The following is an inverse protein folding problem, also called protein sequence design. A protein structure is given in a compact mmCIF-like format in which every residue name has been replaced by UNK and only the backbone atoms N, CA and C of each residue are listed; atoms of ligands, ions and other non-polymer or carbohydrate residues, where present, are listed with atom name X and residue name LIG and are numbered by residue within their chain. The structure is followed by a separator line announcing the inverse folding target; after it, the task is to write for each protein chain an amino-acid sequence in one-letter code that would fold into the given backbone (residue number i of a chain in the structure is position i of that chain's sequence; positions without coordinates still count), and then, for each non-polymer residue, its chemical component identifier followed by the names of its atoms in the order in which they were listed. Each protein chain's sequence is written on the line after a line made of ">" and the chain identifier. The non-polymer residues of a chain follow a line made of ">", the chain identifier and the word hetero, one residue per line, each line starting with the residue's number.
data_IF_406795572019
#
_entry.id   IF_406795572019
#
_cell.length_a   1.000
_cell.length_b   1.000
_cell.length_c   1.000
_cell.angle_alpha   90.00
_cell.angle_beta   90.00
_cell.angle_gamma   90.00
#
_symmetry.space_group_name_H-M   'P 1'
#
loop_
_entity.id
_entity.type
_entity.pdbx_description
1 polymer ?
#
# COMPACT_ATOMS: atom_id res chain seq x y z
N UNK A 1 19.83 -5.89 -33.81
CA UNK A 1 20.12 -6.57 -32.87
C UNK A 1 20.66 -5.03 -31.66
N UNK A 2 20.84 -4.09 -31.59
CA UNK A 2 21.22 -3.14 -30.91
C UNK A 2 20.21 -2.21 -30.31
N UNK A 3 19.28 -2.21 -30.74
CA UNK A 3 18.25 -1.32 -30.11
C UNK A 3 17.36 -1.84 -28.89
N UNK A 4 16.96 -3.59 -28.95
CA UNK A 4 16.80 -3.97 -27.83
C UNK A 4 17.31 -4.38 -26.76
N UNK A 5 18.63 -4.93 -26.84
CA UNK A 5 19.36 -4.38 -25.61
C UNK A 5 19.66 -3.11 -25.67
N UNK A 6 19.49 -2.31 -25.95
CA UNK A 6 19.73 -0.54 -24.88
C UNK A 6 17.92 -0.24 -24.11
N UNK A 7 17.28 -1.12 -24.88
CA UNK A 7 15.78 -0.81 -24.07
C UNK A 7 16.00 -1.78 -22.56
N UNK A 8 16.27 -2.68 -22.69
CA UNK A 8 15.97 -3.93 -21.76
C UNK A 8 17.19 -3.51 -20.40
N UNK A 9 18.72 -2.76 -21.14
CA UNK A 9 19.48 -2.25 -19.87
C UNK A 9 18.95 -1.26 -19.05
N UNK A 10 18.21 0.01 -19.97
CA UNK A 10 17.53 0.77 -19.48
C UNK A 10 16.26 0.58 -18.61
N UNK A 11 15.49 -0.36 -18.95
CA UNK A 11 14.41 -1.07 -18.11
C UNK A 11 15.17 -1.72 -16.76
N UNK A 12 16.17 -2.34 -16.77
CA UNK A 12 17.07 -3.06 -15.78
C UNK A 12 17.64 -1.97 -14.61
N UNK A 13 18.13 -0.83 -15.19
CA UNK A 13 18.74 0.38 -14.29
C UNK A 13 17.73 0.92 -13.62
N UNK A 14 16.09 1.11 -14.26
CA UNK A 14 15.29 1.60 -13.31
C UNK A 14 14.71 0.91 -12.42
N UNK A 15 14.13 -0.46 -12.91
CA UNK A 15 14.18 -1.45 -11.60
C UNK A 15 14.99 -1.48 -10.59
N UNK A 16 16.41 -1.38 -10.35
CA UNK A 16 17.45 -1.61 -9.64
C UNK A 16 17.32 0.20 -8.88
N UNK A 17 16.69 0.95 -9.84
CA UNK A 17 16.49 2.29 -9.13
C UNK A 17 15.74 2.58 -8.27
N UNK A 18 14.27 1.85 -8.34
CA UNK A 18 13.18 1.93 -7.68
C UNK A 18 13.58 1.06 -6.17
N UNK A 19 13.81 -0.09 -6.56
CA UNK A 19 14.09 -1.16 -5.49
C UNK A 19 15.42 -0.48 -4.38
N UNK A 20 15.94 0.42 -5.07
CA UNK A 20 17.08 1.00 -4.44
C UNK A 20 16.20 2.04 -3.30
N UNK A 21 15.41 2.89 -3.96
CA UNK A 21 15.14 4.08 -3.50
C UNK A 21 14.04 3.44 -2.45
N UNK A 22 12.92 2.49 -3.02
CA UNK A 22 12.06 1.82 -1.77
C UNK A 22 12.75 1.46 -0.65
N UNK A 23 13.68 0.90 -0.91
CA UNK A 23 14.70 0.10 0.47
C UNK A 23 15.27 1.29 1.25
N UNK A 24 15.55 2.35 0.72
CA UNK A 24 16.07 3.42 1.16
C UNK A 24 14.97 4.13 1.90
N UNK A 25 13.46 4.36 1.61
CA UNK A 25 12.60 5.20 2.20
C UNK A 25 12.18 4.08 3.44
N UNK A 26 12.41 2.49 2.95
CA UNK A 26 11.52 1.50 4.36
C UNK A 26 12.56 1.50 5.46
N UNK A 27 13.65 2.17 5.11
CA UNK A 27 14.69 1.27 6.25
C UNK A 27 15.18 3.16 7.00
N UNK A 28 14.28 4.31 6.32
CA UNK A 28 14.69 5.76 6.93
C UNK A 28 13.65 5.53 8.10
N UNK A 29 13.94 5.52 9.72
CA UNK A 29 13.27 6.04 10.73
C UNK A 29 13.45 7.58 10.17
N UNK A 30 12.21 8.24 9.47
CA UNK A 30 11.87 9.54 10.06
C UNK A 30 12.25 9.90 10.84
N UNK A 31 13.38 11.00 11.46
CA UNK A 31 13.03 12.22 12.15
C UNK A 31 12.46 12.99 11.35
N UNK A 32 11.46 13.39 11.29
CA UNK A 32 11.13 14.77 10.94
C UNK A 32 12.01 15.70 9.88
N UNK A 33 11.94 15.48 8.83
CA UNK A 33 12.43 16.29 8.37
C UNK A 33 12.57 18.09 8.51
N UNK A 34 13.22 17.98 9.84
CA UNK A 34 13.76 19.36 10.02
C UNK A 34 14.35 20.04 9.09
N UNK A 35 14.14 21.14 8.40
CA UNK A 35 14.80 21.82 7.64
C UNK A 35 15.74 22.08 8.17
N UNK A 36 17.66 21.07 7.65
CA UNK A 36 18.52 21.79 8.14
C UNK A 36 19.38 22.12 6.56
N UNK A 37 19.18 22.90 6.85
CA UNK A 37 20.76 23.96 5.72
C UNK A 37 21.60 22.81 6.69
N UNK A 38 22.77 22.49 5.40
CA UNK A 38 23.11 21.91 5.48
C UNK A 38 23.71 20.56 6.33
N UNK A 39 24.16 19.36 5.17
CA UNK A 39 23.99 18.12 5.32
C UNK A 39 24.14 17.69 3.93
N UNK A 40 25.68 17.22 3.82
CA UNK A 40 25.71 15.96 2.31
C UNK A 40 24.50 16.01 1.73
N UNK A 41 24.92 15.82 0.44
CA UNK A 41 24.16 15.36 -0.64
C UNK A 41 24.25 13.92 -0.76
N UNK A 42 23.08 12.54 -0.32
CA UNK A 42 23.10 11.82 -0.70
C UNK A 42 23.21 12.08 -2.27
N UNK A 43 24.07 10.87 -2.96
CA UNK A 43 23.98 10.84 -4.40
C UNK A 43 23.16 10.86 -4.94
N UNK A 44 22.58 12.31 -5.52
CA UNK A 44 21.51 12.91 -6.63
C UNK A 44 21.82 12.62 -7.62
N UNK A 45 23.03 12.12 -8.15
CA UNK A 45 23.38 12.53 -9.83
C UNK A 45 22.78 11.56 -10.37
N UNK A 46 22.38 9.89 -10.12
CA UNK A 46 21.60 9.20 -11.00
C UNK A 46 20.20 9.08 -10.53
N UNK A 47 19.37 9.39 -9.47
CA UNK A 47 18.16 9.16 -9.56
C UNK A 47 17.15 10.25 -10.40
N UNK A 48 17.86 11.88 -10.03
CA UNK A 48 16.89 12.76 -10.64
C UNK A 48 17.67 13.16 -12.35
N UNK A 49 18.15 12.69 -12.28
CA UNK A 49 18.36 12.45 -14.28
C UNK A 49 17.49 11.75 -14.53
N UNK A 50 16.56 10.78 -13.65
CA UNK A 50 15.54 9.78 -14.40
C UNK A 50 14.51 10.05 -14.40
N UNK A 51 13.64 10.05 -12.85
CA UNK A 51 12.56 10.61 -12.24
C UNK A 51 12.67 12.14 -11.95
N UNK A 52 13.66 12.46 -12.01
CA UNK A 52 13.23 14.28 -12.11
C UNK A 52 12.85 14.55 -10.43
N UNK A 53 12.21 14.01 -9.85
CA UNK A 53 11.79 14.57 -7.91
C UNK A 53 11.54 13.00 -7.17
N UNK A 54 11.51 13.50 -6.12
CA UNK A 54 11.33 12.40 -4.99
C UNK A 54 9.78 12.34 -5.16
N UNK A 55 8.77 12.56 -5.41
CA UNK A 55 7.53 12.71 -5.77
C UNK A 55 7.41 11.76 -6.99
N UNK A 56 7.68 12.26 -8.29
CA UNK A 56 8.21 11.36 -9.31
C UNK A 56 8.68 9.71 -8.97
N UNK A 57 9.26 9.52 -8.30
CA UNK A 57 10.32 8.44 -7.20
C UNK A 57 9.02 7.53 -6.59
N UNK A 58 8.36 8.09 -5.73
CA UNK A 58 7.60 7.47 -5.17
C UNK A 58 6.39 7.04 -6.13
N UNK A 59 5.64 8.43 -6.46
CA UNK A 59 4.94 7.68 -7.83
C UNK A 59 4.91 6.85 -8.75
N UNK A 60 6.40 6.64 -9.19
CA UNK A 60 6.66 5.14 -9.63
C UNK A 60 6.71 3.92 -9.09
N UNK A 61 7.12 4.04 -7.65
CA UNK A 61 7.25 2.86 -6.70
C UNK A 61 5.55 2.77 -6.63
N UNK A 62 4.81 3.52 -6.04
CA UNK A 62 3.35 2.99 -5.85
C UNK A 62 2.59 2.36 -7.64
N UNK A 63 2.79 3.38 -8.57
CA UNK A 63 2.42 2.40 -9.83
C UNK A 63 2.89 0.82 -9.82
N UNK A 64 4.32 0.61 -9.94
CA UNK A 64 4.63 -0.55 -10.37
C UNK A 64 4.34 -1.68 -9.38
N UNK A 65 3.86 -1.36 -7.82
CA UNK A 65 3.36 -2.07 -6.62
C UNK A 65 1.88 -2.24 -7.05
N UNK A 66 1.18 -1.24 -7.12
CA UNK A 66 -0.34 -0.79 -7.37
C UNK A 66 -0.26 -1.84 -8.49
N UNK A 67 -0.27 -2.47 -9.62
CA UNK A 67 -0.82 -2.79 -10.68
C UNK A 67 -0.87 -4.25 -10.34
N UNK A 68 0.28 -4.79 -9.76
CA UNK A 68 0.41 -6.50 -8.94
C UNK A 68 -0.89 -6.26 -8.00
N UNK A 69 -1.24 -5.04 -7.30
CA UNK A 69 -2.21 -5.48 -6.52
C UNK A 69 -3.34 -5.49 -7.34
N UNK A 70 -3.56 -4.46 -8.46
CA UNK A 70 -5.10 -4.56 -8.96
C UNK A 70 -5.35 -5.51 -9.88
N UNK A 71 -4.31 -6.15 -10.30
CA UNK A 71 -4.43 -7.53 -10.78
C UNK A 71 -4.92 -8.73 -10.03
N UNK A 72 -4.57 -8.59 -8.54
CA UNK A 72 -4.84 -9.37 -7.30
C UNK A 72 -6.66 -8.90 -7.07
N UNK A 73 -6.71 -7.98 -6.95
CA UNK A 73 -8.12 -7.24 -6.62
C UNK A 73 -9.00 -7.78 -7.68
N UNK A 74 -8.78 -7.62 -9.04
CA UNK A 74 -9.79 -7.70 -10.13
C UNK A 74 -10.43 -9.66 -9.98
N UNK A 75 -8.81 -10.21 -9.87
CA UNK A 75 -9.86 -11.69 -9.57
C UNK A 75 -10.59 -11.94 -8.83
N UNK A 76 -10.06 -11.75 -7.70
CA UNK A 76 -11.11 -11.57 -6.09
C UNK A 76 -12.35 -11.22 -6.30
N UNK A 77 -12.62 -9.88 -7.16
CA UNK A 77 -13.61 -9.10 -7.43
C UNK A 77 -14.59 -10.39 -8.61
N UNK A 78 -14.02 -10.95 -9.03
CA UNK A 78 -14.77 -11.62 -10.17
C UNK A 78 -15.41 -12.95 -9.52
N UNK A 79 -14.49 -13.79 -8.10
CA UNK A 79 -15.56 -14.23 -7.40
C UNK A 79 -16.06 -13.72 -6.23
N UNK A 80 -16.47 -12.99 -5.69
CA UNK A 80 -16.98 -11.97 -4.75
C UNK A 80 -18.62 -11.27 -5.97
N UNK A 81 -18.46 -11.65 -7.07
CA UNK A 81 -19.80 -11.58 -8.08
C UNK A 81 -20.35 -9.87 -7.33
N UNK A 82 -21.92 -10.24 -6.42
CA UNK A 82 -22.97 -9.19 -6.55
C UNK A 82 -22.91 -9.60 -4.98
N UNK A 83 -21.94 -9.73 -3.87
CA UNK A 83 -22.44 -10.49 -2.66
C UNK A 83 -22.95 -9.41 -1.53
N UNK A 84 -23.86 -9.90 -0.63
CA UNK A 84 -24.05 -9.02 0.26
C UNK A 84 -23.12 -8.77 1.66
N UNK A 85 -22.33 -10.10 1.86
CA UNK A 85 -21.78 -10.04 2.80
C UNK A 85 -19.97 -9.10 2.83
N UNK A 86 -20.45 -8.46 3.93
CA UNK A 86 -19.21 -7.49 4.21
C UNK A 86 -18.21 -8.32 4.26
N UNK A 87 -17.71 -9.27 4.67
CA UNK A 87 -16.91 -10.12 4.82
C UNK A 87 -16.26 -10.00 3.79
N UNK A 88 -17.15 -10.54 2.41
CA UNK A 88 -16.17 -10.77 1.19
C UNK A 88 -15.64 -9.68 0.43
N UNK A 89 -16.89 -8.38 0.62
CA UNK A 89 -15.55 -7.01 0.63
C UNK A 89 -14.39 -6.47 0.91
N UNK A 90 -14.09 -6.44 2.40
CA UNK A 90 -13.36 -6.74 2.76
C UNK A 90 -12.05 -7.22 2.71
N UNK A 91 -12.35 -8.69 2.48
CA UNK A 91 -11.76 -9.80 1.69
C UNK A 91 -10.92 -9.40 0.54
N UNK A 92 -11.65 -8.34 -0.45
CA UNK A 92 -11.50 -7.80 -1.87
C UNK A 92 -10.17 -6.38 -1.49
N UNK A 93 -10.35 -5.64 -0.21
CA UNK A 93 -9.62 -4.85 0.45
C UNK A 93 -8.17 -5.53 0.93
N UNK A 94 -8.30 -6.67 1.73
CA UNK A 94 -7.00 -6.84 2.79
C UNK A 94 -6.05 -7.55 1.40
N UNK A 95 -6.78 -8.88 1.37
CA UNK A 95 -6.19 -9.61 0.27
C UNK A 95 -4.71 -9.81 -0.74
N UNK A 96 -5.44 -8.43 -1.73
CA UNK A 96 -4.52 -8.45 -2.50
C UNK A 96 -3.40 -7.62 -1.77
N UNK A 97 -3.24 -6.73 -0.93
CA UNK A 97 -2.14 -6.62 -0.57
C UNK A 97 -1.05 -7.72 0.04
N UNK A 98 -1.56 -8.11 0.91
CA UNK A 98 -0.82 -9.30 1.83
C UNK A 98 -0.35 -10.74 0.63
N UNK A 99 -1.57 -11.16 -0.45
CA UNK A 99 -1.00 -11.67 -1.58
C UNK A 99 0.29 -11.23 -2.15
N UNK A 100 0.14 -10.04 -2.99
CA UNK A 100 1.53 -9.35 -3.47
C UNK A 100 2.29 -9.12 -1.86
N UNK A 101 2.54 -9.06 -1.06
CA UNK A 101 3.35 -9.00 -0.18
C UNK A 101 4.43 -10.47 0.20
N UNK A 102 3.27 -11.34 0.04
CA UNK A 102 4.17 -12.91 -0.16
C UNK A 102 4.87 -13.31 -1.24
N UNK A 103 4.14 -12.35 -2.51
CA UNK A 103 5.11 -12.58 -3.55
C UNK A 103 5.91 -12.06 -3.93
N UNK A 104 6.09 -10.90 -3.46
CA UNK A 104 7.74 -10.20 -3.06
C UNK A 104 8.52 -11.12 -2.26
N UNK A 105 8.30 -11.91 -1.45
CA UNK A 105 9.45 -12.94 -0.67
C UNK A 105 9.92 -11.70 0.72
N UNK A 106 10.91 -12.27 0.68
CA UNK A 106 12.13 -11.61 2.06
C UNK A 106 13.43 -11.83 1.28
N UNK A 107 14.00 -10.77 1.40
CA UNK A 107 13.65 -9.65 2.17
C UNK A 107 12.76 -8.49 1.47
N UNK A 108 11.85 -7.70 1.46
CA UNK A 108 11.46 -6.99 0.88
C UNK A 108 10.92 -5.56 1.46
N UNK A 109 10.59 -4.31 1.26
CA UNK A 109 10.32 -3.08 1.89
C UNK A 109 9.08 -2.59 1.48
N UNK A 110 8.23 -2.77 1.09
CA UNK A 110 7.13 -2.17 0.47
C UNK A 110 6.36 -1.73 1.05
N UNK A 111 5.79 -2.72 2.38
CA UNK A 111 4.74 -2.61 3.65
C UNK A 111 5.50 -1.15 4.66
N UNK A 112 6.82 -1.04 4.76
CA UNK A 112 7.12 -0.19 5.27
C UNK A 112 6.88 1.37 4.78
N UNK A 113 7.81 0.71 3.58
CA UNK A 113 7.92 1.98 2.85
C UNK A 113 6.24 3.10 2.39
N UNK A 114 5.27 1.98 2.25
CA UNK A 114 3.83 2.53 2.52
C UNK A 114 3.78 3.60 3.60
N UNK A 115 4.05 2.74 4.44
CA UNK A 115 4.12 3.22 6.06
C UNK A 115 4.69 5.01 6.07
N UNK A 116 5.88 4.60 5.92
CA UNK A 116 6.83 6.17 5.71
C UNK A 116 5.79 7.18 4.78
N UNK A 117 5.50 6.54 3.55
CA UNK A 117 4.34 7.49 2.70
C UNK A 117 3.43 7.92 3.14
N UNK A 118 2.41 7.44 4.20
CA UNK A 118 1.33 8.07 4.74
C UNK A 118 1.85 9.15 6.05
N UNK A 119 2.63 8.91 6.41
CA UNK A 119 3.27 10.00 7.64
C UNK A 119 3.47 11.31 6.72
N UNK A 120 4.28 11.68 5.34
CA UNK A 120 4.02 12.96 5.22
C UNK A 120 3.30 12.93 4.00
N UNK A 121 2.38 14.16 4.68
CA UNK A 121 1.29 14.61 3.88
C UNK A 121 1.26 14.34 2.16
N UNK A 122 2.47 15.47 2.11
CA UNK A 122 2.16 15.57 0.52
C UNK A 122 2.75 14.56 -0.34
N UNK A 123 3.47 13.24 -0.08
CA UNK A 123 3.95 11.83 -0.21
C UNK A 123 2.45 11.27 -0.42
N UNK A 124 1.03 11.34 0.93
CA UNK A 124 0.35 10.78 0.99
C UNK A 124 -0.61 11.10 -0.43
N UNK A 125 -1.06 12.29 -0.56
CA UNK A 125 -1.68 12.86 -1.63
C UNK A 125 -1.17 12.26 -2.59
N UNK A 126 0.14 12.08 -3.59
CA UNK A 126 0.44 11.34 -4.41
C UNK A 126 0.03 9.40 -4.30
N UNK A 127 0.07 8.96 -3.39
CA UNK A 127 -0.15 7.93 -3.19
C UNK A 127 -1.88 8.08 -2.84
N UNK A 128 -2.74 8.60 -2.93
CA UNK A 128 -4.46 8.70 -2.80
C UNK A 128 -4.46 8.87 -4.62
N UNK A 129 -3.71 9.81 -4.81
CA UNK A 129 -4.34 10.51 -6.52
C UNK A 129 -4.11 8.83 -7.40
N UNK A 130 -2.93 8.15 -6.98
CA UNK A 130 -2.40 6.87 -7.61
C UNK A 130 -3.76 6.11 -7.31
N UNK A 131 -4.10 5.74 -6.06
CA UNK A 131 -4.94 4.73 -6.02
C UNK A 131 -6.44 5.41 -6.15
N UNK A 132 -6.85 6.45 -6.92
CA UNK A 132 -8.19 6.94 -7.56
C UNK A 132 -8.18 6.76 -8.83
N UNK A 133 -6.82 5.88 -9.34
CA UNK A 133 -7.28 5.27 -10.61
C UNK A 133 -7.53 3.84 -11.13
N UNK A 134 -7.66 3.33 -9.60
CA UNK A 134 -8.11 2.11 -9.76
C UNK A 134 -9.43 1.63 -9.80
N UNK A 135 -9.54 0.91 -10.43
CA UNK A 135 -11.02 0.90 -10.74
C UNK A 135 -11.93 -0.65 -10.40
N UNK A 136 -10.90 -1.08 -9.43
CA UNK A 136 -11.51 -2.29 -8.35
C UNK A 136 -11.26 -2.30 -7.25
N UNK A 137 -10.76 -0.94 -6.97
CA UNK A 137 -10.62 -0.76 -5.58
C UNK A 137 -12.39 0.39 -5.32
N UNK A 138 -12.31 0.71 -6.46
CA UNK A 138 -13.55 1.75 -6.54
C UNK A 138 -14.63 0.53 -6.42
N UNK A 139 -14.70 -0.54 -7.57
CA UNK A 139 -15.91 -1.22 -6.71
C UNK A 139 -15.93 -2.08 -5.93
N UNK A 140 -14.71 -2.34 -4.50
CA UNK A 140 -14.46 -2.90 -3.34
C UNK A 140 -15.03 -1.49 -2.87
N UNK A 141 -15.10 -0.22 -2.80
CA UNK A 141 -16.07 0.23 -1.77
C UNK A 141 -17.01 0.81 -2.10
N UNK A 142 -17.69 0.82 -3.34
CA UNK A 142 -18.66 0.60 -3.67
C UNK A 142 -20.02 -0.17 -3.26
N UNK A 143 -19.41 -1.65 -3.30
CA UNK A 143 -19.47 -2.95 -2.52
C UNK A 143 -20.00 -2.56 -1.17
N UNK A 144 -19.00 -2.24 -0.72
CA UNK A 144 -19.00 -2.01 0.98
C UNK A 144 -20.02 -0.78 1.50
N UNK A 145 -19.93 0.21 0.62
CA UNK A 145 -21.26 0.87 0.85
C UNK A 145 -22.87 0.64 0.83
N UNK A 146 -22.85 -0.28 -0.23
CA UNK A 146 -24.20 -1.37 -0.58
C UNK A 146 -24.24 -2.15 0.49
N UNK A 147 -23.36 -2.61 1.23
CA UNK A 147 -23.53 -3.54 2.63
C UNK A 147 -24.42 -2.80 3.47
N UNK A 148 -23.60 -1.68 3.70
CA UNK A 148 -23.97 -0.08 4.53
C UNK A 148 -24.92 0.73 4.46
N UNK A 149 -25.79 0.52 4.05
CA UNK A 149 -26.54 2.13 3.13
C UNK A 149 -27.23 2.69 4.41
N UNK A 150 -27.20 1.89 5.60
CA UNK A 150 -27.63 2.64 6.81
C UNK A 150 -26.37 3.66 7.36
N UNK A 151 -25.30 3.42 6.94
CA UNK A 151 -24.23 4.16 7.60
C UNK A 151 -24.21 5.86 6.85
N UNK A 152 -24.56 6.81 7.60
CA UNK A 152 -23.71 8.25 6.83
C UNK A 152 -22.64 8.47 6.27
N UNK A 153 -22.52 8.89 4.68
CA UNK A 153 -21.57 8.71 4.05
C UNK A 153 -19.90 9.72 4.68
N UNK A 154 -20.32 9.88 5.73
CA UNK A 154 -19.15 10.93 6.85
C UNK A 154 -18.20 9.52 7.08
N UNK A 155 -19.13 8.98 7.68
CA UNK A 155 -18.75 7.58 8.88
C UNK A 155 -18.18 6.90 8.04
N UNK A 156 -19.01 5.85 6.65
CA UNK A 156 -18.06 5.17 6.08
C UNK A 156 -16.67 6.08 5.14
N UNK A 157 -16.64 6.81 5.26
CA UNK A 157 -15.50 7.83 4.76
C UNK A 157 -14.15 7.66 5.97
N UNK A 158 -14.90 7.88 6.95
CA UNK A 158 -13.61 7.32 7.92
C UNK A 158 -13.70 5.83 8.10
N UNK A 159 -14.40 5.04 8.25
CA UNK A 159 -14.02 3.42 8.34
C UNK A 159 -13.21 3.21 7.08
N UNK A 160 -13.43 3.48 5.76
CA UNK A 160 -12.11 3.47 4.94
C UNK A 160 -11.06 3.82 5.15
N UNK A 161 -10.76 5.54 5.75
CA UNK A 161 -9.59 5.62 6.47
C UNK A 161 -9.06 4.29 7.22
N UNK A 162 -9.66 4.57 8.26
CA UNK A 162 -9.30 3.45 9.74
C UNK A 162 -8.36 2.15 9.34
N UNK A 163 -9.51 1.60 8.21
CA UNK A 163 -9.33 0.40 7.58
C UNK A 163 -7.91 0.44 6.64
N UNK A 164 -7.76 1.24 5.92
CA UNK A 164 -6.38 1.79 4.86
C UNK A 164 -5.08 2.03 6.42
N UNK A 165 -5.69 3.16 7.13
CA UNK A 165 -4.33 2.44 8.06
C UNK A 165 -4.10 1.20 9.15
N UNK A 166 -4.79 0.38 9.28
CA UNK A 166 -5.30 -0.63 9.80
C UNK A 166 -4.31 -1.83 8.70
N UNK A 167 -3.99 -1.98 7.34
CA UNK A 167 -3.26 -2.60 6.17
C UNK A 167 -2.20 -2.09 6.28
N UNK A 168 -1.92 -0.71 6.47
CA UNK A 168 -0.66 -0.09 5.84
C UNK A 168 0.04 -0.43 7.23
N UNK A 169 -0.34 -0.35 8.51
CA UNK A 169 0.59 -0.14 9.81
C UNK A 169 1.04 -1.96 9.78
N UNK A 170 -0.24 -2.32 10.07
CA UNK A 170 -0.21 -3.92 10.47
C UNK A 170 0.72 -4.49 9.12
N UNK A 171 0.59 -4.71 7.92
CA UNK A 171 1.91 -4.97 6.92
C UNK A 171 3.20 -4.35 6.89
N UNK A 172 3.36 -3.51 7.48
CA UNK A 172 4.46 -2.86 7.66
C UNK A 172 5.49 -3.38 8.96
N UNK A 173 4.18 -4.11 10.18
CA UNK A 173 4.88 -3.86 11.35
C UNK A 173 5.02 -5.51 10.83
N UNK A 174 4.36 -6.70 9.99
CA UNK A 174 5.07 -8.03 9.92
C UNK A 174 5.97 -8.20 9.01
N UNK A 175 6.58 -6.65 7.88
CA UNK A 175 7.59 -6.75 6.82
C UNK A 175 8.80 -6.59 8.06
N UNK A 176 8.60 -5.92 9.03
CA UNK A 176 9.32 -5.36 9.90
C UNK A 176 10.27 -6.70 10.52
N UNK A 177 9.24 -7.02 11.18
CA UNK A 177 9.15 -8.72 12.12
C UNK A 177 10.14 -9.73 11.18
N UNK A 178 9.60 -9.86 9.95
CA UNK A 178 10.23 -10.64 8.81
C UNK A 178 11.48 -10.39 8.70
N UNK A 179 11.92 -8.89 8.80
CA UNK A 179 13.31 -8.54 8.24
C UNK A 179 14.62 -8.94 9.65
N UNK A 180 13.73 -8.50 10.76
CA UNK A 180 14.31 -8.82 11.86
C UNK A 180 14.08 -10.04 12.58
N UNK A 181 13.92 -11.00 11.88
CA UNK A 181 13.87 -12.27 12.28
C UNK A 181 12.99 -12.49 13.69
N UNK A 182 12.21 -11.77 14.00
CA UNK A 182 11.68 -11.35 15.31
C UNK A 182 10.50 -12.31 15.47
N UNK A 183 9.93 -12.99 16.35
CA UNK A 183 8.83 -13.88 16.71
C UNK A 183 7.76 -13.06 16.50
N UNK A 184 6.68 -13.54 15.35
CA UNK A 184 5.67 -12.81 15.56
C UNK A 184 4.47 -13.71 16.09
N UNK A 185 3.09 -13.17 16.28
CA UNK A 185 2.37 -13.64 16.52
C UNK A 185 1.60 -14.58 15.41
N UNK A 186 1.61 -13.43 14.22
CA UNK A 186 1.52 -13.67 13.53
C UNK A 186 1.73 -14.46 12.53
N UNK A 187 2.12 -16.21 12.10
CA UNK A 187 3.23 -16.56 11.58
C UNK A 187 3.21 -16.59 9.77
N UNK A 188 2.44 -15.98 9.23
CA UNK A 188 2.37 -15.74 7.78
C UNK A 188 1.63 -15.00 7.63
N UNK A 189 1.83 -14.39 6.01
CA UNK A 189 0.90 -13.44 5.17
C UNK A 189 -0.76 -13.60 5.32
N UNK A 190 -1.05 -15.08 5.49
CA UNK A 190 -2.18 -15.41 5.62
C UNK A 190 -2.86 -14.90 6.73
N UNK A 191 -2.28 -15.60 8.07
CA UNK A 191 -2.76 -15.33 9.52
C UNK A 191 -3.01 -13.84 9.45
N UNK A 192 -1.92 -12.98 8.98
CA UNK A 192 -1.70 -11.31 8.77
C UNK A 192 -3.13 -10.89 8.22
N UNK A 193 -3.70 -11.66 6.72
CA UNK A 193 -4.45 -10.87 6.19
C UNK A 193 -5.86 -11.12 6.81
N UNK A 194 -6.11 -12.61 7.83
CA UNK A 194 -7.70 -13.35 8.47
C UNK A 194 -7.36 -12.31 9.41
N UNK A 195 -6.65 -12.38 10.11
CA UNK A 195 -6.93 -11.06 11.42
C UNK A 195 -6.97 -9.75 11.00
N UNK A 196 -6.48 -8.82 10.09
CA UNK A 196 -7.57 -7.96 9.67
C UNK A 196 -8.50 -7.55 8.66
N UNK A 197 -8.64 -8.86 8.09
CA UNK A 197 -10.24 -8.97 7.46
C UNK A 197 -10.46 -8.88 9.03
N UNK A 198 -10.90 -10.23 9.98
CA UNK A 198 -11.94 -9.91 11.06
C UNK A 198 -12.29 -8.64 12.44
N UNK A 199 -10.44 -7.88 12.09
CA UNK A 199 -10.79 -6.51 12.86
C UNK A 199 -11.40 -5.63 11.88
N UNK A 200 -11.51 -5.46 10.28
CA UNK A 200 -11.97 -4.40 9.86
C UNK A 200 -12.96 -4.86 9.24
N UNK A 201 -14.20 -6.30 9.51
CA UNK A 201 -15.28 -6.67 9.38
C UNK A 201 -16.09 -5.70 10.92
N UNK A 202 -15.30 -6.09 11.83
CA UNK A 202 -15.77 -5.76 12.98
C UNK A 202 -15.84 -3.77 13.25
N UNK A 203 -15.11 -3.79 12.36
CA UNK A 203 -14.94 -2.29 11.85
C UNK A 203 -16.26 -1.06 11.54
N UNK A 204 -16.55 -2.09 10.50
CA UNK A 204 -17.79 -1.91 9.69
C UNK A 204 -18.96 -1.89 10.37
N UNK A 205 -19.11 -2.99 11.17
CA UNK A 205 -20.20 -3.55 11.80
C UNK A 205 -20.62 -2.92 12.95
N UNK A 206 -19.52 -2.07 13.37
CA UNK A 206 -19.61 -1.57 14.72
C UNK A 206 -21.04 -0.33 14.60
N UNK A 207 -21.73 -0.15 15.74
CA UNK A 207 -22.59 0.98 15.66
C UNK A 207 -22.26 2.12 15.89
N UNK A 208 -22.85 3.09 15.23
CA UNK A 208 -22.44 4.70 15.19
C UNK A 208 -22.69 5.32 16.26
N UNK A 209 -22.30 6.31 16.94
CA UNK A 209 -22.98 6.79 18.25
C UNK A 209 -23.84 8.04 18.12
N UNK A 210 -25.00 7.85 18.07
CA UNK A 210 -25.94 8.83 18.61
C UNK A 210 -24.62 10.21 18.94
N UNK A 211 -24.03 10.95 18.49
CA UNK A 211 -23.32 12.31 18.97
C UNK A 211 -22.93 12.63 17.53
N UNK A 212 -23.55 12.89 16.41
CA UNK A 212 -23.38 13.81 15.64
C UNK A 212 -24.69 14.81 15.04
#
# INVERSE_FOLDING_TARGET
>A
VGRAGHAERADATREMILATAERLFAERRVPAFAHRQGGEPLTHGAADHRFGSRADLVRAIVRTHGESIERIRVRLLAETGDSGDVRDWVACLVQPVTEHLTALGSPSWYARFCAQVMIDPALRDIADREAHHSPALHRVLEGLRRCRMDLPAQVHAERVGMALQLIVHMCAERESALADNTPSSRPSWHDTSAGLIDAIVGLWLAPVSNRF
#
